data_IF_037540745039
#
_entry.id   IF_037540745039
#
_cell.length_a   1.000
_cell.length_b   1.000
_cell.length_c   1.000
_cell.angle_alpha   90.00
_cell.angle_beta   90.00
_cell.angle_gamma   90.00
#
_symmetry.space_group_name_H-M   'P 1'
#
loop_
_entity.id
_entity.type
_entity.pdbx_description
1 polymer ?
#
# COMPACT_ATOMS: atom_id res chain seq x y z
N UNK A 1 -10.40 -13.94 -3.90
CA UNK A 1 -9.88 -12.98 -2.99
C UNK A 1 -9.80 -11.83 -3.74
N UNK A 2 -9.91 -10.41 -2.56
CA UNK A 2 -10.65 -9.26 -2.96
C UNK A 2 -9.74 -8.62 -3.63
N UNK A 3 -8.54 -9.13 -3.84
CA UNK A 3 -7.37 -8.20 -4.48
C UNK A 3 -6.62 -8.63 -5.73
N UNK A 4 -6.69 -9.77 -6.12
CA UNK A 4 -6.26 -11.02 -6.60
C UNK A 4 -7.25 -10.43 -8.35
N UNK A 5 -8.08 -10.85 -8.80
CA UNK A 5 -9.08 -11.01 -9.73
C UNK A 5 -9.17 -9.58 -9.64
N UNK A 6 -9.47 -8.66 -8.89
CA UNK A 6 -9.76 -6.86 -9.29
C UNK A 6 -8.14 -6.49 -9.84
N UNK A 7 -7.12 -6.54 -9.45
CA UNK A 7 -5.43 -6.38 -9.86
C UNK A 7 -4.97 -7.07 -11.20
N UNK A 8 -5.49 -8.25 -11.20
CA UNK A 8 -5.30 -8.93 -12.47
C UNK A 8 -5.81 -8.77 -13.81
N UNK A 9 -7.17 -7.87 -13.66
CA UNK A 9 -7.64 -7.52 -15.10
C UNK A 9 -7.53 -5.90 -15.07
N UNK A 10 -6.89 -5.37 -14.07
CA UNK A 10 -6.17 -3.96 -13.94
C UNK A 10 -4.46 -3.27 -14.70
N UNK A 11 -4.12 -4.59 -13.82
CA UNK A 11 -2.38 -4.16 -13.99
C UNK A 11 -2.43 -5.64 -14.65
N UNK A 12 -1.05 -5.72 -15.43
CA UNK A 12 -0.10 -6.65 -15.74
C UNK A 12 0.90 -6.82 -14.93
N UNK A 13 1.23 -6.38 -14.19
CA UNK A 13 1.79 -6.20 -13.03
C UNK A 13 1.76 -5.09 -12.20
N UNK A 14 1.50 -5.87 -10.72
CA UNK A 14 1.46 -4.90 -9.58
C UNK A 14 2.34 -5.36 -8.04
N UNK A 15 2.88 -4.36 -7.62
CA UNK A 15 3.68 -4.46 -6.44
C UNK A 15 3.77 -3.71 -5.33
N UNK A 16 3.35 -3.78 -4.02
CA UNK A 16 3.32 -3.14 -2.95
C UNK A 16 4.49 -3.28 -2.52
N UNK A 17 5.54 -2.28 -2.13
CA UNK A 17 6.53 -2.10 -1.54
C UNK A 17 6.48 -2.08 -0.09
N UNK A 18 6.65 -2.34 1.15
CA UNK A 18 6.47 -1.59 2.76
C UNK A 18 8.17 -1.81 3.26
N UNK A 19 8.16 -0.26 3.35
CA UNK A 19 9.57 -0.09 4.15
C UNK A 19 9.08 0.26 5.13
N UNK A 20 9.65 -0.02 7.07
CA UNK A 20 9.41 0.20 7.86
C UNK A 20 11.42 0.88 8.53
N UNK A 21 11.37 2.14 8.64
CA UNK A 21 12.62 3.17 8.84
C UNK A 21 12.67 3.14 10.16
N UNK A 22 13.49 2.79 10.74
CA UNK A 22 13.45 2.89 12.44
C UNK A 22 14.01 4.47 12.35
N UNK A 23 13.22 5.16 13.51
CA UNK A 23 13.87 6.81 13.81
C UNK A 23 14.35 5.99 15.15
N UNK A 24 15.76 6.79 15.14
CA UNK A 24 16.73 6.63 16.37
C UNK A 24 16.07 6.96 17.65
N UNK A 25 15.04 8.36 18.04
CA UNK A 25 14.35 8.65 18.77
C UNK A 25 12.93 7.89 19.53
N UNK A 26 12.85 6.92 18.88
CA UNK A 26 11.87 5.36 19.17
C UNK A 26 11.00 5.86 17.80
N UNK A 27 10.11 4.76 17.77
CA UNK A 27 8.93 5.06 16.57
C UNK A 27 9.74 4.60 14.77
N UNK A 28 8.98 4.44 13.90
CA UNK A 28 9.13 4.40 12.55
C UNK A 28 8.65 4.80 11.96
N UNK A 29 9.10 5.35 10.42
CA UNK A 29 8.52 5.85 9.27
C UNK A 29 7.86 4.42 8.30
N UNK A 30 6.80 4.72 8.43
CA UNK A 30 6.38 3.70 6.87
C UNK A 30 6.39 4.12 6.25
N UNK A 31 7.02 3.32 4.34
CA UNK A 31 6.93 4.05 3.65
C UNK A 31 6.31 2.83 2.43
N UNK A 32 4.98 2.99 1.91
CA UNK A 32 4.76 2.14 0.76
C UNK A 32 4.94 3.04 -0.50
N UNK A 33 5.79 1.99 -1.38
CA UNK A 33 6.25 2.41 -2.74
C UNK A 33 5.31 1.12 -3.26
N UNK A 34 4.11 1.15 -4.17
CA UNK A 34 3.30 1.08 -5.64
C UNK A 34 3.92 0.86 -6.66
N UNK A 35 4.51 0.22 -7.79
CA UNK A 35 4.97 -0.24 -8.87
C UNK A 35 3.97 -1.11 -9.60
N UNK A 36 3.31 -0.18 -10.54
CA UNK A 36 2.62 -0.87 -11.32
C UNK A 36 2.83 -0.85 -13.04
N UNK A 37 2.25 -2.00 -13.71
CA UNK A 37 2.38 -1.60 -14.92
C UNK A 37 0.59 -1.49 -15.64
N UNK A 38 -0.06 -1.06 -16.12
CA UNK A 38 -1.11 -0.59 -16.46
C UNK A 38 -1.49 -1.71 -18.27
N UNK A 39 -2.88 -2.63 -17.29
CA UNK A 39 -3.09 -3.49 -18.68
C UNK A 39 -3.81 -2.79 -20.12
N UNK A 40 -3.97 -1.69 -20.03
CA UNK A 40 -4.74 -0.37 -21.01
C UNK A 40 -4.09 0.94 -20.63
N UNK A 41 -4.41 2.06 -20.92
CA UNK A 41 -3.73 3.57 -21.24
C UNK A 41 -5.12 4.00 -20.33
N UNK A 42 -6.20 3.57 -20.57
CA UNK A 42 -7.92 3.90 -19.55
C UNK A 42 -7.63 3.57 -17.86
N UNK A 43 -6.55 2.52 -17.84
CA UNK A 43 -6.66 2.01 -16.61
C UNK A 43 -5.95 3.23 -15.07
N UNK A 44 -6.59 3.74 -14.35
CA UNK A 44 -6.62 4.50 -13.24
C UNK A 44 -5.05 4.79 -12.60
N UNK A 45 -4.07 5.23 -12.31
CA UNK A 45 -3.50 4.90 -11.13
C UNK A 45 -3.75 4.33 -9.94
N UNK A 46 -3.34 3.40 -9.10
CA UNK A 46 -4.02 2.94 -7.93
C UNK A 46 -4.10 3.54 -6.87
N UNK A 47 -4.46 4.37 -6.79
CA UNK A 47 -4.67 5.77 -5.87
C UNK A 47 -5.23 4.96 -4.46
N UNK A 48 -6.40 4.20 -4.79
CA UNK A 48 -7.41 3.92 -4.11
C UNK A 48 -6.88 2.78 -3.28
N UNK A 49 -5.76 1.98 -3.76
CA UNK A 49 -4.85 1.04 -3.18
C UNK A 49 -3.45 1.64 -2.19
N UNK A 50 -3.53 3.03 -2.68
CA UNK A 50 -2.26 3.62 -1.59
C UNK A 50 -3.22 4.26 -0.63
N UNK A 51 -3.86 4.76 -1.00
CA UNK A 51 -5.35 5.23 0.78
C UNK A 51 -5.95 4.27 1.19
N UNK A 52 -6.14 3.05 0.86
CA UNK A 52 -6.46 1.79 1.80
C UNK A 52 -4.95 1.38 2.75
N UNK A 53 -4.03 1.13 2.03
CA UNK A 53 -2.43 1.19 2.63
C UNK A 53 -2.24 1.91 3.99
N UNK A 54 -2.62 3.77 3.26
CA UNK A 54 -2.34 4.48 4.56
C UNK A 54 -3.08 4.24 6.02
N UNK A 55 -4.38 4.06 4.91
CA UNK A 55 -5.64 3.78 6.22
C UNK A 55 -5.25 2.72 7.38
N UNK A 56 -4.84 1.66 6.54
CA UNK A 56 -4.47 0.51 7.54
C UNK A 56 -3.20 0.75 7.78
N UNK A 57 -1.96 1.30 7.73
CA UNK A 57 -1.64 1.96 8.47
C UNK A 57 -1.27 2.46 9.99
N UNK A 58 -2.31 3.47 9.64
CA UNK A 58 -2.72 4.55 10.33
C UNK A 58 -3.51 3.75 11.68
N UNK A 59 -4.40 2.60 11.30
CA UNK A 59 -4.92 2.09 12.37
C UNK A 59 -4.38 0.60 13.28
N UNK A 60 -2.97 0.16 12.26
CA UNK A 60 -2.10 -0.58 13.08
C UNK A 60 -1.43 0.12 13.68
N UNK A 61 -0.86 1.28 13.59
CA UNK A 61 -0.20 2.34 14.53
C UNK A 61 -1.48 2.82 15.59
N UNK A 62 -2.60 3.02 15.66
CA UNK A 62 -3.32 3.38 16.15
C UNK A 62 -3.40 2.25 17.85
N UNK A 63 -3.58 1.01 17.37
CA UNK A 63 -3.70 -0.43 17.65
C UNK A 63 -2.58 -0.83 18.68
N UNK A 64 -1.39 -0.51 17.90
CA UNK A 64 -0.16 -1.07 18.74
C UNK A 64 0.49 0.14 19.81
N UNK A 65 -0.17 1.67 19.49
CA UNK A 65 0.23 2.28 20.74
C UNK A 65 -1.00 1.99 21.86
N UNK A 66 -1.63 1.55 21.54
CA UNK A 66 -2.77 0.98 23.30
C UNK A 66 -2.83 -0.15 23.56
N UNK A 67 -1.29 -1.30 23.01
CA UNK A 67 -0.92 -2.42 23.62
C UNK A 67 0.28 -1.94 24.82
#
# INVERSE_FOLDING_TARGET
MVFGEDIEHRFKGFKAIFEAIDKENGGAIVKWTIEYERLGEEVDPPYGYLEYLHKSTRDIDGHLLKA
#
